data_IF_452319054912
#
_entry.id   IF_452319054912
#
_cell.length_a   1.000
_cell.length_b   1.000
_cell.length_c   1.000
_cell.angle_alpha   90.00
_cell.angle_beta   90.00
_cell.angle_gamma   90.00
#
_symmetry.space_group_name_H-M   'P 1'
#
loop_
_entity.id
_entity.type
_entity.pdbx_description
1 polymer ?
#
# COMPACT_ATOMS: atom_id res chain seq x y z
N UNK A 1 -6.76 18.68 -2.24
CA UNK A 1 -6.47 17.38 -2.19
C UNK A 1 -6.17 17.34 -0.75
N UNK A 2 -6.29 17.54 0.66
CA UNK A 2 -6.61 17.58 1.94
C UNK A 2 -8.05 16.38 2.06
N UNK A 3 -8.90 16.92 1.87
CA UNK A 3 -10.39 15.92 1.88
C UNK A 3 -9.69 14.00 1.28
N UNK A 4 -9.40 14.28 -0.15
CA UNK A 4 -8.68 12.66 -0.72
C UNK A 4 -8.05 12.01 -0.19
N UNK A 5 -6.59 12.57 0.41
CA UNK A 5 -5.67 12.12 0.95
C UNK A 5 -6.25 11.70 2.41
N UNK A 6 -7.16 12.39 2.98
CA UNK A 6 -8.42 11.87 4.34
C UNK A 6 -8.64 10.58 3.98
N UNK A 7 -9.46 10.81 2.76
CA UNK A 7 -10.45 9.36 2.47
C UNK A 7 -9.67 8.14 2.09
N UNK A 8 -8.61 8.43 1.88
CA UNK A 8 -7.74 7.31 1.28
C UNK A 8 -6.88 6.61 2.59
N UNK A 9 -6.35 7.56 3.68
CA UNK A 9 -6.29 7.03 4.99
C UNK A 9 -6.86 6.34 5.90
N UNK A 10 -8.40 6.99 5.23
CA UNK A 10 -9.59 6.46 6.10
C UNK A 10 -9.77 4.68 5.92
N UNK A 11 -10.15 4.79 4.65
CA UNK A 11 -10.30 3.44 3.51
C UNK A 11 -9.11 2.92 4.20
N UNK A 12 -7.66 3.25 4.12
CA UNK A 12 -6.83 2.07 4.71
C UNK A 12 -6.84 1.58 5.73
N UNK A 13 -7.42 2.19 6.38
CA UNK A 13 -7.34 1.76 8.22
C UNK A 13 -8.67 0.90 8.54
N UNK A 14 -9.38 1.11 7.28
CA UNK A 14 -11.00 0.07 7.41
C UNK A 14 -10.65 -1.03 6.59
N UNK A 15 -9.24 -1.39 5.47
CA UNK A 15 -9.35 -2.22 4.96
C UNK A 15 -8.00 -2.94 5.52
N UNK A 16 -7.77 -2.21 6.44
CA UNK A 16 -6.55 -3.34 7.18
C UNK A 16 -7.25 -3.44 8.32
N UNK A 17 -7.97 -3.13 9.17
CA UNK A 17 -9.12 -3.87 10.13
C UNK A 17 -9.87 -5.35 9.65
N UNK A 18 -10.07 -4.89 8.62
CA UNK A 18 -10.31 -5.80 7.33
C UNK A 18 -9.58 -7.15 7.17
N UNK A 19 -8.70 -7.00 6.92
CA UNK A 19 -7.41 -7.89 6.57
C UNK A 19 -6.98 -8.75 7.46
N UNK A 20 -6.88 -7.97 8.92
CA UNK A 20 -6.02 -8.18 9.77
C UNK A 20 -7.28 -9.19 10.78
N UNK A 21 -8.50 -9.06 10.70
CA UNK A 21 -9.85 -10.23 11.17
C UNK A 21 -9.34 -11.38 11.18
N UNK A 22 -8.77 -12.48 10.27
CA UNK A 22 -8.62 -13.52 10.19
C UNK A 22 -7.05 -14.35 10.85
N UNK A 23 -6.24 -13.16 10.49
CA UNK A 23 -5.34 -13.45 11.14
C UNK A 23 -4.03 -12.29 12.15
N UNK A 24 -4.04 -12.40 13.33
CA UNK A 24 -3.85 -10.95 14.23
C UNK A 24 -2.39 -10.85 14.36
N UNK A 25 -1.59 -12.00 13.64
CA UNK A 25 -0.09 -12.21 13.96
C UNK A 25 0.81 -12.51 12.42
N UNK A 26 -0.49 -12.25 11.37
CA UNK A 26 0.92 -12.70 10.06
C UNK A 26 1.18 -11.41 9.78
N UNK A 27 2.16 -11.28 8.77
CA UNK A 27 2.40 -9.78 8.56
C UNK A 27 0.99 -9.68 7.24
N UNK A 28 0.96 -8.26 6.87
CA UNK A 28 -0.16 -7.59 6.16
C UNK A 28 0.16 -6.76 5.33
N UNK A 29 0.30 -6.30 4.05
CA UNK A 29 0.79 -5.37 3.35
C UNK A 29 0.28 -5.01 1.95
N UNK A 30 -0.23 -3.83 1.83
CA UNK A 30 -1.37 -3.56 0.39
C UNK A 30 -1.25 -2.43 0.33
N UNK A 31 -1.56 -1.27 -0.64
CA UNK A 31 -1.52 0.02 -1.39
C UNK A 31 -3.00 0.09 -1.11
N UNK A 32 -3.55 0.63 -0.34
CA UNK A 32 -5.22 1.50 -0.60
C UNK A 32 -5.05 2.12 -1.45
N UNK A 33 -4.53 2.92 -1.98
CA UNK A 33 -4.46 4.05 -3.28
C UNK A 33 -4.64 3.39 -4.03
N UNK A 34 -3.62 1.99 -4.37
CA UNK A 34 -4.16 1.63 -5.90
C UNK A 34 -5.35 0.36 -5.75
N UNK A 35 -5.59 0.05 -4.30
CA UNK A 35 -7.21 -0.70 -4.67
C UNK A 35 -8.39 0.54 -4.56
N UNK A 36 -8.37 1.31 -4.27
CA UNK A 36 -9.23 2.55 -4.19
C UNK A 36 -9.36 2.79 -5.66
N UNK A 37 -7.89 3.07 -6.50
CA UNK A 37 -7.98 3.76 -8.21
C UNK A 37 -8.84 2.68 -8.81
N UNK A 38 -8.44 1.48 -8.43
CA UNK A 38 -9.15 0.31 -9.17
C UNK A 38 -10.68 0.25 -9.12
N UNK A 39 -11.52 -0.03 -7.55
CA UNK A 39 -12.59 0.81 -7.62
C UNK A 39 -13.21 1.60 -7.95
N UNK A 40 -12.37 2.80 -8.33
CA UNK A 40 -13.44 3.79 -8.83
C UNK A 40 -13.31 4.38 -10.40
N UNK A 41 -12.30 2.79 -10.95
CA UNK A 41 -12.35 3.13 -12.32
C UNK A 41 -13.38 2.01 -12.91
N UNK A 42 -13.60 0.91 -11.88
CA UNK A 42 -15.17 0.29 -12.23
C UNK A 42 -16.35 0.92 -11.82
N UNK A 43 -16.35 1.97 -10.75
CA UNK A 43 -17.06 2.68 -10.51
C UNK A 43 -18.06 3.77 -12.07
N UNK A 44 -17.12 3.61 -12.72
CA UNK A 44 -17.42 4.58 -14.14
C UNK A 44 -18.37 3.98 -15.30
N UNK A 45 -18.26 2.63 -15.00
CA UNK A 45 -19.28 1.62 -15.60
C UNK A 45 -20.16 0.75 -14.68
N UNK A 46 -20.08 1.10 -13.35
CA UNK A 46 -21.35 0.98 -12.67
C UNK A 46 -22.62 1.96 -12.50
N UNK A 47 -23.80 1.30 -13.05
CA UNK A 47 -25.34 1.96 -12.82
C UNK A 47 -25.74 1.53 -10.93
N UNK A 48 -26.89 2.42 -11.17
CA UNK A 48 -28.21 1.69 -10.04
C UNK A 48 -27.83 1.42 -9.05
N UNK A 49 -28.24 0.89 -8.26
CA UNK A 49 -27.96 -0.14 -6.85
C UNK A 49 -26.17 -0.02 -6.74
N UNK A 50 -25.44 -0.89 -7.92
CA UNK A 50 -23.89 -1.31 -7.60
C UNK A 50 -23.25 0.30 -8.01
N UNK A 51 -24.11 0.93 -8.57
CA UNK A 51 -22.90 2.61 -8.43
C UNK A 51 -23.10 3.40 -6.89
N UNK A 52 -24.33 3.33 -6.26
CA UNK A 52 -24.47 3.88 -5.45
C UNK A 52 -23.91 2.98 -4.33
N UNK A 53 -23.35 1.89 -4.07
CA UNK A 53 -23.02 1.04 -2.73
C UNK A 53 -21.68 1.58 -3.23
N UNK A 54 -20.90 1.38 -4.63
CA UNK A 54 -19.44 1.76 -4.68
C UNK A 54 -19.09 3.61 -4.05
N UNK A 55 -20.44 3.92 -4.60
CA UNK A 55 -20.10 5.95 -4.08
C UNK A 55 -20.82 5.84 -2.44
N UNK A 56 -21.39 5.02 -1.80
CA UNK A 56 -21.25 5.22 -0.56
C UNK A 56 -20.10 4.68 0.12
N UNK A 57 -19.58 3.02 -0.44
CA UNK A 57 -18.44 3.47 0.26
C UNK A 57 -17.11 4.71 0.22
N UNK A 58 -17.26 5.58 -0.87
CA UNK A 58 -16.22 6.07 -1.32
C UNK A 58 -16.88 7.13 -0.59
N UNK A 59 -18.09 7.66 -0.66
CA UNK A 59 -18.44 9.10 0.02
C UNK A 59 -18.42 8.54 1.93
N UNK A 60 -18.40 7.10 2.50
CA UNK A 60 -18.02 7.07 3.34
C UNK A 60 -16.68 7.73 4.71
N UNK A 61 -15.60 7.44 3.31
CA UNK A 61 -14.66 7.84 3.21
C UNK A 61 -14.31 9.58 3.07
N UNK A 62 -15.17 10.18 2.25
CA UNK A 62 -14.94 11.61 1.88
C UNK A 62 -14.95 11.64 0.19
N UNK A 63 -14.55 10.61 -0.06
CA UNK A 63 -14.16 10.90 -1.66
C UNK A 63 -14.96 11.54 -3.14
N UNK A 64 -16.65 11.24 -2.95
CA UNK A 64 -17.23 11.59 -3.61
C UNK A 64 -18.33 13.06 -3.33
N UNK A 65 -17.77 13.94 -2.26
CA UNK A 65 -18.22 15.34 -1.94
C UNK A 65 -17.62 16.46 -3.06
N UNK A 66 -17.11 15.38 -4.37
CA UNK A 66 -16.19 16.13 -5.14
C UNK A 66 -16.54 15.70 -6.71
N UNK A 67 -16.63 16.74 -7.80
CA UNK A 67 -16.86 16.32 -9.37
C UNK A 67 -16.05 15.22 -9.28
N UNK A 68 -16.65 14.48 -10.60
CA UNK A 68 -16.24 13.33 -10.98
C UNK A 68 -15.05 13.64 -11.63
N UNK A 69 -14.01 14.57 -11.89
CA UNK A 69 -13.09 15.36 -12.04
C UNK A 69 -11.58 15.19 -11.09
N UNK A 70 -12.27 14.50 -9.45
CA UNK A 70 -11.31 14.61 -8.25
C UNK A 70 -10.78 13.18 -8.44
N UNK A 71 -11.64 11.86 -9.48
CA UNK A 71 -10.82 11.01 -9.34
C UNK A 71 -9.69 10.94 -9.69
N UNK A 72 -9.46 11.35 -10.96
CA UNK A 72 -8.38 11.33 -11.99
C UNK A 72 -6.81 11.66 -11.04
N UNK A 73 -6.97 12.61 -9.85
CA UNK A 73 -6.30 13.19 -9.44
C UNK A 73 -5.53 12.16 -8.54
N UNK A 74 -6.43 11.11 -8.11
CA UNK A 74 -5.76 9.97 -7.07
C UNK A 74 -5.21 8.96 -8.32
N UNK A 75 -5.44 8.72 -9.44
CA UNK A 75 -4.29 7.82 -10.02
C UNK A 75 -3.51 8.31 -10.89
N UNK A 76 -3.59 10.13 -10.93
CA UNK A 76 -2.77 11.00 -11.07
C UNK A 76 -1.20 10.56 -10.46
N UNK A 77 -1.45 10.77 -9.02
CA UNK A 77 -0.55 10.53 -7.73
C UNK A 77 0.14 8.94 -8.38
N UNK A 78 -0.18 8.20 -8.76
CA UNK A 78 0.17 6.88 -8.98
C UNK A 78 0.79 7.04 -10.00
N UNK A 79 0.43 7.51 -11.05
CA UNK A 79 1.12 7.75 -12.62
C UNK A 79 1.56 9.39 -12.88
N UNK A 80 2.19 9.99 -12.20
CA UNK A 80 2.86 11.10 -12.14
C UNK A 80 4.29 10.54 -12.58
N UNK A 81 4.80 11.53 -13.81
CA UNK A 81 5.87 10.99 -14.60
C UNK A 81 7.15 11.14 -13.67
N UNK A 82 6.95 12.29 -12.51
CA UNK A 82 8.36 12.05 -11.23
C UNK A 82 8.64 10.80 -10.96
N UNK A 83 7.69 10.00 -10.56
CA UNK A 83 7.85 8.63 -10.14
C UNK A 83 7.90 7.28 -10.99
N UNK A 84 7.81 7.78 -12.61
CA UNK A 84 8.31 6.92 -13.23
C UNK A 84 9.69 7.26 -13.91
N UNK A 85 10.44 8.38 -13.15
CA UNK A 85 11.84 8.27 -13.83
C UNK A 85 12.87 6.77 -14.05
N UNK A 86 13.68 7.03 -14.98
CA UNK A 86 14.60 6.17 -15.19
C UNK A 86 15.57 6.36 -14.24
N UNK A 87 15.81 7.04 -13.62
CA UNK A 87 16.18 7.56 -12.10
C UNK A 87 15.71 7.79 -10.95
N UNK A 88 15.64 6.71 -10.17
CA UNK A 88 15.29 6.36 -8.80
C UNK A 88 14.84 7.95 -8.13
N UNK A 89 13.94 7.54 -7.07
CA UNK A 89 12.97 6.09 -7.10
C UNK A 89 12.30 5.93 -7.72
N UNK A 90 11.54 4.55 -7.61
CA UNK A 90 11.28 3.24 -8.49
C UNK A 90 9.86 2.97 -8.23
N UNK A 91 9.02 3.62 -8.33
CA UNK A 91 7.48 3.48 -8.10
C UNK A 91 6.77 2.83 -9.20
N UNK A 92 7.05 1.24 -9.43
CA UNK A 92 6.36 0.62 -10.74
C UNK A 92 5.25 0.13 -10.16
N UNK A 93 4.14 1.15 -10.76
CA UNK A 93 2.56 0.39 -10.81
C UNK A 93 2.04 -0.17 -12.11
N UNK A 94 2.04 -0.98 -11.98
CA UNK A 94 1.47 -2.01 -13.34
C UNK A 94 -0.05 -1.65 -13.74
N UNK A 95 -0.55 -0.64 -12.92
CA UNK A 95 -1.74 0.12 -13.27
C UNK A 95 -2.81 -1.30 -12.72
N UNK A 96 -4.36 -0.80 -12.05
CA UNK A 96 -5.19 -1.66 -12.43
C UNK A 96 -5.91 -2.06 -13.96
N UNK A 97 -5.60 -2.99 -13.94
CA UNK A 97 -5.99 -4.34 -15.43
C UNK A 97 -7.23 -4.93 -15.43
N UNK A 98 -8.42 -4.64 -15.92
CA UNK A 98 -9.28 -5.41 -16.26
C UNK A 98 -9.71 -6.78 -17.59
N UNK A 99 -9.90 -7.80 -17.00
CA UNK A 99 -9.74 -8.40 -17.52
C UNK A 99 -11.00 -9.26 -17.88
N UNK A 100 -11.10 -8.93 -19.10
CA UNK A 100 -12.98 -9.63 -19.54
C UNK A 100 -13.04 -10.64 -20.21
N UNK A 101 -13.89 -11.79 -20.22
CA UNK A 101 -14.33 -12.89 -20.40
C UNK A 101 -14.81 -12.58 -22.20
N UNK A 102 -14.12 -13.46 -23.43
CA UNK A 102 -14.80 -13.12 -24.67
C UNK A 102 -15.67 -13.81 -24.45
N UNK A 103 -17.22 -13.40 -25.32
CA UNK A 103 -17.09 -12.04 -26.11
C UNK A 103 -17.89 -11.04 -25.85
N UNK A 104 -17.62 -10.78 -24.42
CA UNK A 104 -17.92 -9.66 -23.69
C UNK A 104 -17.34 -8.41 -24.27
N UNK A 105 -18.06 -7.30 -24.87
CA UNK A 105 -17.36 -5.80 -25.39
C UNK A 105 -17.99 -4.79 -24.70
N UNK A 106 -16.82 -3.93 -23.95
CA UNK A 106 -17.04 -2.93 -23.89
C UNK A 106 -17.69 -1.75 -24.50
N UNK A 107 -18.44 -0.49 -23.32
CA UNK A 107 -18.47 -0.01 -24.28
C UNK A 107 -17.66 1.37 -24.77
N UNK A 108 -18.01 2.19 -25.77
CA UNK A 108 -17.02 3.47 -26.00
C UNK A 108 -16.06 4.42 -25.13
N UNK A 109 -17.60 4.75 -24.62
CA UNK A 109 -17.73 5.87 -23.47
C UNK A 109 -17.08 5.38 -22.28
N UNK A 110 -17.33 3.79 -21.85
CA UNK A 110 -16.07 3.59 -20.62
C UNK A 110 -14.55 3.22 -21.18
N UNK A 111 -14.16 2.81 -22.08
CA UNK A 111 -13.13 3.10 -22.71
C UNK A 111 -12.19 3.88 -23.02
N UNK A 112 -13.06 5.15 -23.21
CA UNK A 112 -12.57 6.16 -23.08
C UNK A 112 -12.12 7.03 -21.89
N UNK A 113 -13.19 6.74 -21.05
CA UNK A 113 -13.28 7.32 -19.63
C UNK A 113 -12.09 6.74 -18.74
N UNK A 114 -11.93 5.17 -18.72
CA UNK A 114 -10.45 4.52 -18.40
C UNK A 114 -9.02 4.69 -18.93
N UNK A 115 -9.32 5.15 -20.02
CA UNK A 115 -7.90 5.57 -20.77
C UNK A 115 -7.78 6.98 -20.13
N UNK A 116 -8.91 7.91 -20.00
CA UNK A 116 -8.95 9.23 -20.32
C UNK A 116 -8.07 9.53 -18.85
N UNK A 117 -8.40 9.35 -17.79
CA UNK A 117 -8.97 9.21 -16.15
C UNK A 117 -7.55 8.03 -15.60
N UNK A 118 -7.65 7.02 -16.00
CA UNK A 118 -6.82 6.02 -15.32
C UNK A 118 -5.22 5.87 -16.71
N UNK A 119 -5.40 6.06 -17.59
CA UNK A 119 -4.67 5.38 -18.38
C UNK A 119 -4.63 3.81 -18.91
N UNK A 120 -5.46 3.21 -18.16
CA UNK A 120 -5.95 1.64 -17.65
C UNK A 120 -5.81 1.03 -18.82
N UNK A 121 -5.45 -0.14 -19.13
CA UNK A 121 -5.20 -1.19 -20.09
C UNK A 121 -6.69 -2.18 -19.89
N UNK A 122 -7.14 -2.39 -20.81
CA UNK A 122 -8.35 -3.31 -20.48
C UNK A 122 -8.21 -4.56 -21.86
N UNK A 123 -8.42 -5.29 -20.91
CA UNK A 123 -7.68 -7.19 -21.49
C UNK A 123 -9.03 -7.84 -22.14
N UNK A 124 -8.72 -8.22 -23.27
CA UNK A 124 -9.98 -9.70 -23.61
C UNK A 124 -9.40 -11.12 -23.56
N UNK A 125 -9.57 -11.78 -22.71
CA UNK A 125 -9.21 -13.21 -22.52
C UNK A 125 -10.35 -14.01 -22.60
N UNK A 126 -9.99 -15.27 -22.73
CA UNK A 126 -10.85 -16.48 -23.02
C UNK A 126 -10.78 -17.05 -21.16
N UNK A 127 -11.66 -16.82 -20.29
CA UNK A 127 -11.84 -17.78 -19.38
C UNK A 127 -12.72 -19.20 -19.35
N UNK A 128 -13.43 -19.04 -20.65
CA UNK A 128 -14.42 -20.31 -20.60
C UNK A 128 -13.85 -21.58 -21.12
N UNK A 129 -12.89 -21.02 -22.07
CA UNK A 129 -12.29 -22.21 -23.00
C UNK A 129 -10.95 -22.54 -22.57
N UNK A 130 -10.72 -21.92 -22.07
CA UNK A 130 -8.86 -21.63 -21.73
C UNK A 130 -8.95 -20.71 -20.40
N UNK A 131 -9.12 -21.49 -19.12
CA UNK A 131 -8.68 -20.85 -17.96
C UNK A 131 -7.80 -20.69 -17.63
N UNK A 132 -7.27 -21.87 -17.46
CA UNK A 132 -5.74 -22.30 -17.05
C UNK A 132 -4.15 -21.21 -17.94
N UNK A 133 -4.67 -21.30 -19.54
CA UNK A 133 -3.43 -20.65 -20.12
C UNK A 133 -3.65 -19.23 -19.79
N UNK A 134 -5.55 -18.70 -19.79
CA UNK A 134 -5.98 -17.30 -19.50
C UNK A 134 -5.10 -16.98 -18.37
N UNK A 135 -5.31 -17.56 -17.09
CA UNK A 135 -4.41 -17.27 -16.16
C UNK A 135 -2.74 -17.29 -16.02
N UNK A 136 -1.86 -18.26 -16.60
CA UNK A 136 -1.07 -18.32 -17.26
C UNK A 136 -0.19 -16.85 -17.57
N UNK A 137 -1.40 -16.28 -18.58
CA UNK A 137 -0.92 -15.23 -19.38
C UNK A 137 -1.09 -14.04 -18.69
N UNK A 138 -2.29 -14.09 -17.97
CA UNK A 138 -2.46 -12.77 -16.45
C UNK A 138 -1.44 -13.06 -15.87
N UNK A 139 -0.88 -13.92 -15.02
CA UNK A 139 0.69 -13.71 -14.28
C UNK A 139 1.69 -13.31 -14.91
N UNK A 140 2.29 -13.98 -16.43
CA UNK A 140 3.53 -13.83 -17.37
C UNK A 140 3.15 -11.97 -17.81
N UNK A 141 2.19 -11.51 -18.11
CA UNK A 141 1.83 -9.99 -18.47
C UNK A 141 1.66 -9.46 -16.58
N UNK A 142 1.56 -9.63 -15.96
CA UNK A 142 1.85 -8.97 -14.63
C UNK A 142 3.17 -9.06 -14.39
N UNK A 143 4.09 -10.20 -14.43
CA UNK A 143 5.03 -10.25 -14.39
C UNK A 143 6.30 -9.46 -14.94
N UNK A 144 5.74 -9.22 -16.39
CA UNK A 144 6.58 -8.38 -17.25
C UNK A 144 6.29 -6.97 -16.76
N UNK A 145 5.05 -6.58 -16.12
CA UNK A 145 5.07 -5.04 -15.90
C UNK A 145 6.01 -4.54 -14.42
N UNK A 146 6.20 -5.91 -13.42
CA UNK A 146 6.53 -5.86 -11.84
C UNK A 146 8.11 -6.27 -12.41
N UNK A 147 8.87 -6.25 -13.37
CA UNK A 147 10.37 -6.75 -13.62
C UNK A 147 10.31 -8.09 -13.26
N UNK A 148 9.40 -8.89 -12.87
CA UNK A 148 9.54 -10.34 -11.81
C UNK A 148 9.43 -10.51 -10.87
N UNK A 149 8.75 -9.54 -9.84
CA UNK A 149 8.83 -9.58 -8.93
C UNK A 149 7.73 -9.77 -8.41
N UNK A 150 6.69 -9.87 -9.28
CA UNK A 150 5.30 -10.51 -8.83
C UNK A 150 5.29 -11.40 -10.33
N UNK A 151 5.69 -12.98 -9.83
CA UNK A 151 5.15 -14.17 -10.79
C UNK A 151 3.99 -14.20 -10.91
N UNK A 152 3.45 -14.45 -9.78
CA UNK A 152 2.12 -16.31 -9.59
C UNK A 152 1.10 -14.83 -8.54
N UNK A 153 0.24 -14.28 -9.52
CA UNK A 153 -0.46 -13.12 -8.90
C UNK A 153 -2.13 -13.88 -8.63
N UNK A 154 -2.52 -14.98 -9.39
CA UNK A 154 -3.76 -15.89 -9.61
C UNK A 154 -2.92 -17.10 -9.45
N UNK A 155 -3.04 -17.44 -8.64
CA UNK A 155 -3.06 -19.12 -7.75
C UNK A 155 -3.48 -20.17 -8.90
N UNK A 156 -2.91 -21.71 -8.94
CA UNK A 156 -3.92 -22.31 -9.08
C UNK A 156 -5.33 -22.27 -8.67
N UNK A 157 -6.13 -22.72 -9.58
CA UNK A 157 -7.77 -22.73 -9.29
C UNK A 157 -8.34 -21.51 -8.91
N UNK A 158 -7.42 -20.04 -8.84
CA UNK A 158 -8.06 -18.82 -8.53
C UNK A 158 -9.05 -18.71 -9.53
N UNK A 159 -9.33 -18.81 -10.75
CA UNK A 159 -10.39 -18.46 -11.75
C UNK A 159 -10.73 -19.79 -12.75
N UNK A 160 -12.25 -19.66 -12.89
CA UNK A 160 -13.05 -20.88 -13.72
C UNK A 160 -13.60 -20.83 -15.05
N UNK A 161 -14.11 -21.45 -15.39
CA UNK A 161 -14.86 -21.31 -16.83
C UNK A 161 -16.20 -20.18 -16.63
N UNK A 162 -16.69 -19.68 -15.54
CA UNK A 162 -17.64 -18.54 -15.15
C UNK A 162 -17.51 -17.75 -14.62
N UNK A 163 -15.90 -17.49 -14.30
CA UNK A 163 -14.95 -15.83 -14.17
C UNK A 163 -15.71 -14.98 -15.65
N UNK A 164 -16.16 -13.86 -15.19
CA UNK A 164 -16.27 -12.75 -16.04
C UNK A 164 -15.90 -11.91 -16.22
N UNK A 165 -15.40 -11.06 -15.08
CA UNK A 165 -14.70 -9.85 -14.64
C UNK A 165 -13.46 -10.19 -14.02
N UNK A 166 -12.04 -9.67 -14.46
CA UNK A 166 -11.10 -9.90 -12.88
C UNK A 166 -10.46 -8.89 -12.81
N UNK A 167 -10.63 -7.95 -11.99
CA UNK A 167 -9.95 -7.14 -12.08
C UNK A 167 -8.40 -7.04 -11.26
N UNK A 168 -7.01 -6.79 -11.55
CA UNK A 168 -6.04 -7.27 -11.17
C UNK A 168 -5.24 -5.84 -11.13
N UNK A 169 -4.70 -6.08 -9.95
CA UNK A 169 -4.12 -4.83 -9.48
C UNK A 169 -2.38 -5.23 -8.84
N UNK A 170 -1.93 -4.66 -9.17
CA UNK A 170 -0.05 -5.34 -8.78
C UNK A 170 0.67 -3.92 -8.93
N UNK A 171 1.31 -3.62 -7.58
CA UNK A 171 1.82 -2.98 -7.46
C UNK A 171 3.27 -3.08 -6.47
N UNK A 172 4.05 -2.43 -6.94
CA UNK A 172 5.81 -2.79 -6.62
C UNK A 172 6.74 -1.51 -6.59
N UNK A 173 6.88 -1.57 -5.06
CA UNK A 173 8.03 0.00 -4.88
C UNK A 173 9.50 -0.37 -4.06
N UNK A 174 10.08 0.04 -4.69
CA UNK A 174 11.57 0.03 -4.08
C UNK A 174 11.91 1.77 -4.36
N UNK A 175 12.46 1.97 -3.23
CA UNK A 175 12.94 3.44 -3.08
C UNK A 175 14.19 3.17 -2.39
N UNK A 176 15.19 4.12 -2.78
CA UNK A 176 16.61 4.39 -1.62
C UNK A 176 16.06 5.37 -0.67
N UNK A 177 17.15 4.62 0.51
CA UNK A 177 16.37 6.43 1.78
C UNK A 177 17.38 7.43 0.88
N UNK A 178 16.65 8.61 1.82
CA UNK A 178 17.42 9.77 1.24
C UNK A 178 19.09 9.67 1.96
N UNK A 179 18.90 8.80 2.95
CA UNK A 179 20.47 8.53 3.71
C UNK A 179 21.01 6.68 3.89
N UNK A 180 21.45 6.55 3.23
CA UNK A 180 21.63 5.01 3.18
C UNK A 180 21.98 4.38 4.58
N UNK A 181 21.53 3.52 4.96
CA UNK A 181 22.31 2.33 5.98
C UNK A 181 23.15 1.78 5.58
N UNK A 182 24.54 1.90 6.47
CA UNK A 182 25.71 1.00 6.31
C UNK A 182 25.98 -0.75 6.31
N UNK A 183 25.92 -1.39 4.86
CA UNK A 183 26.25 -2.61 5.17
C UNK A 183 27.13 -3.53 5.80
N UNK A 184 28.04 -3.01 6.46
CA UNK A 184 29.10 -3.03 7.78
C UNK A 184 28.74 -3.29 8.87
N UNK A 185 27.17 -2.19 9.24
CA UNK A 185 26.82 -2.66 10.60
C UNK A 185 25.38 -3.41 10.42
N UNK A 186 25.03 -4.11 9.18
CA UNK A 186 24.08 -5.27 9.20
C UNK A 186 24.49 -6.10 10.11
N UNK A 187 24.08 -6.41 10.88
CA UNK A 187 24.16 -7.58 12.03
C UNK A 187 22.71 -8.53 12.31
N UNK A 188 23.02 -9.98 12.31
CA UNK A 188 22.04 -10.52 13.46
C UNK A 188 21.69 -10.38 14.31
N UNK A 189 20.26 -9.92 14.28
CA UNK A 189 19.93 -10.09 16.08
C UNK A 189 18.49 -10.92 15.92
N UNK A 190 17.81 -11.19 17.01
CA UNK A 190 16.64 -11.76 17.70
C UNK A 190 15.54 -10.75 17.43
N UNK A 191 14.49 -11.54 16.89
CA UNK A 191 13.13 -10.12 16.46
C UNK A 191 12.28 -10.93 17.55
N UNK A 192 12.04 -10.40 18.29
CA UNK A 192 11.27 -10.97 19.90
C UNK A 192 9.93 -11.48 19.59
N UNK A 193 9.16 -11.68 18.28
CA UNK A 193 7.69 -12.56 18.52
C UNK A 193 8.03 -13.98 18.12
N UNK A 194 9.07 -13.96 17.37
CA UNK A 194 9.87 -15.94 16.73
C UNK A 194 11.32 -16.49 16.56
N UNK A 195 11.78 -15.05 17.77
CA UNK A 195 13.77 -15.41 17.70
C UNK A 195 13.99 -15.78 16.49
N UNK A 196 13.82 -15.17 15.14
CA UNK A 196 14.19 -15.26 13.92
C UNK A 196 15.27 -13.91 13.78
N UNK A 197 16.08 -14.97 13.28
CA UNK A 197 17.67 -13.84 13.63
C UNK A 197 17.87 -12.65 11.86
N UNK A 198 17.31 -11.93 11.95
CA UNK A 198 17.40 -10.88 10.53
C UNK A 198 17.17 -9.84 10.73
N UNK A 199 18.25 -8.42 11.13
CA UNK A 199 17.95 -7.36 11.32
C UNK A 199 19.04 -6.33 10.22
N UNK A 200 18.84 -5.51 9.97
CA UNK A 200 19.71 -4.33 9.70
C UNK A 200 19.97 -3.77 10.51
N UNK A 201 20.97 -2.92 11.37
CA UNK A 201 21.83 -2.15 12.65
C UNK A 201 22.80 -1.21 11.39
N UNK A 202 23.16 -0.43 11.50
CA UNK A 202 22.65 1.11 12.45
C UNK A 202 22.68 2.33 11.67
N UNK A 203 22.71 3.73 11.89
CA UNK A 203 23.24 4.47 11.88
C UNK A 203 22.65 6.28 12.33
N UNK A 204 23.44 7.02 12.29
CA UNK A 204 23.25 8.17 13.43
C UNK A 204 22.29 9.03 12.51
N UNK A 205 21.29 9.36 12.94
CA UNK A 205 20.80 10.58 11.89
C UNK A 205 19.95 12.30 12.53
N UNK A 206 19.95 12.77 12.47
CA UNK A 206 18.92 13.88 12.38
C UNK A 206 17.33 13.42 11.97
N UNK A 207 16.48 12.51 12.23
CA UNK A 207 15.08 12.22 12.06
C UNK A 207 14.26 12.24 12.89
N UNK A 208 13.13 12.89 12.02
CA UNK A 208 11.54 13.60 12.63
C UNK A 208 10.82 12.02 13.59
N UNK A 209 11.15 12.61 14.62
CA UNK A 209 10.58 11.52 16.01
C UNK A 209 9.18 12.36 16.71
N UNK A 210 8.73 11.29 16.92
CA UNK A 210 7.31 12.16 17.54
C UNK A 210 7.37 10.37 18.74
N UNK A 211 6.98 11.14 19.85
CA UNK A 211 6.71 9.99 21.47
C UNK A 211 5.44 10.28 21.66
N UNK A 212 4.27 9.17 21.31
CA UNK A 212 3.04 8.91 21.57
C UNK A 212 2.79 8.32 22.62
N UNK A 213 2.37 9.43 24.05
CA UNK A 213 2.77 8.79 25.18
C UNK A 213 1.33 8.36 25.43
N UNK A 214 -0.04 8.32 24.89
CA UNK A 214 -1.18 7.80 25.26
C UNK A 214 -1.21 6.77 24.76
N UNK A 215 -0.45 6.03 23.51
CA UNK A 215 -0.63 4.78 23.15
C UNK A 215 0.83 4.08 23.06
N UNK A 216 1.63 4.15 24.38
CA UNK A 216 2.85 3.85 24.54
C UNK A 216 4.04 3.44 23.53
N UNK A 217 3.92 4.54 22.19
CA UNK A 217 4.04 4.28 20.81
C UNK A 217 5.00 5.54 20.31
N UNK A 218 6.38 4.98 19.45
CA UNK A 218 7.28 6.09 18.86
C UNK A 218 6.99 6.09 17.64
N UNK A 219 6.76 7.20 16.76
CA UNK A 219 6.55 7.26 15.61
C UNK A 219 8.02 7.43 15.15
N UNK A 220 8.73 7.39 13.92
CA UNK A 220 9.81 7.64 13.08
C UNK A 220 9.58 7.66 11.39
N UNK A 221 9.97 9.00 11.17
CA UNK A 221 9.99 9.03 9.54
C UNK A 221 11.42 8.87 9.17
N UNK A 222 11.39 7.65 7.82
CA UNK A 222 12.51 7.79 7.29
C UNK A 222 12.44 8.20 5.57
N UNK A 223 12.85 9.16 5.53
CA UNK A 223 12.98 9.59 3.80
C UNK A 223 13.33 8.89 2.79
N UNK A 224 12.94 8.77 1.95
CA UNK A 224 13.60 8.18 0.39
C UNK A 224 14.20 9.07 -0.54
N UNK A 225 14.69 8.64 -1.25
CA UNK A 225 16.09 10.35 -2.15
C UNK A 225 14.82 10.79 -2.73
N UNK A 226 15.00 12.07 -2.61
CA UNK A 226 14.32 12.97 -3.22
C UNK A 226 13.35 13.70 -1.93
N UNK A 227 13.02 13.02 -1.12
CA UNK A 227 11.86 13.72 -0.16
C UNK A 227 11.06 13.70 -0.52
N UNK A 228 9.95 12.87 -1.45
CA UNK A 228 9.34 13.05 -2.27
C UNK A 228 8.41 11.85 -1.21
N UNK A 229 9.15 10.74 -0.82
CA UNK A 229 8.16 9.89 -0.36
C UNK A 229 9.18 9.54 1.02
N UNK A 230 8.43 9.30 2.15
CA UNK A 230 8.58 8.74 3.37
C UNK A 230 8.05 7.49 3.99
N UNK A 231 9.09 6.25 4.54
CA UNK A 231 8.18 5.67 5.40
C UNK A 231 8.19 6.09 6.72
N UNK A 232 6.94 5.77 7.23
CA UNK A 232 6.28 5.90 8.64
C UNK A 232 6.59 4.77 9.46
N UNK A 233 6.99 5.08 10.40
CA UNK A 233 6.86 3.62 11.63
C UNK A 233 6.21 3.72 13.06
N UNK A 234 5.06 3.23 13.03
CA UNK A 234 4.66 3.29 14.42
C UNK A 234 5.30 1.78 15.19
N UNK A 235 5.90 2.28 15.92
CA UNK A 235 6.67 0.78 16.90
C UNK A 235 6.15 1.02 18.61
N UNK A 236 5.37 0.06 18.98
CA UNK A 236 5.13 0.08 20.50
C UNK A 236 6.47 0.49 20.96
N UNK A 237 6.15 0.82 23.04
CA UNK A 237 6.92 0.82 23.24
C UNK A 237 8.10 -0.98 23.63
N UNK A 238 6.76 -1.90 24.06
CA UNK A 238 6.94 -3.14 24.13
C UNK A 238 5.74 -4.32 23.66
N UNK A 239 6.24 -5.38 23.78
CA UNK A 239 5.18 -6.56 23.41
C UNK A 239 4.48 -6.40 24.77
N UNK A 240 3.33 -5.92 24.97
CA UNK A 240 2.34 -5.79 26.46
C UNK A 240 1.09 -6.46 26.36
N UNK A 241 1.16 -7.29 25.84
CA UNK A 241 -0.10 -8.22 24.49
C UNK A 241 0.05 -9.84 24.76
N UNK A 242 -0.78 -10.56 24.55
CA UNK A 242 -0.03 -12.13 24.48
C UNK A 242 -0.21 -12.38 22.66
N UNK A 243 0.27 -11.49 22.08
CA UNK A 243 0.26 -11.72 20.31
C UNK A 243 1.34 -11.47 20.09
N UNK A 244 1.14 -9.57 19.70
CA UNK A 244 1.94 -8.70 18.64
C UNK A 244 2.62 -7.88 19.38
N UNK A 245 1.78 -7.13 20.14
CA UNK A 245 1.99 -5.60 21.20
C UNK A 245 1.46 -4.67 20.60
N UNK A 246 0.84 -5.03 19.26
CA UNK A 246 0.08 -3.79 18.22
C UNK A 246 -1.27 -4.06 18.59
N UNK A 247 -2.29 -4.89 19.45
CA UNK A 247 -3.43 -4.88 19.32
C UNK A 247 -4.18 -3.18 20.33
N UNK A 248 -3.48 -3.00 21.21
CA UNK A 248 -3.97 -1.61 21.72
C UNK A 248 -3.52 -0.12 21.03
N UNK A 249 -2.34 -0.21 19.81
CA UNK A 249 -2.46 0.47 18.71
C UNK A 249 -3.43 0.11 17.70
N UNK A 250 -3.64 -0.68 16.98
CA UNK A 250 -4.80 -0.78 15.92
C UNK A 250 -5.97 -1.25 16.02
N UNK A 251 -6.09 -1.20 17.61
CA UNK A 251 -7.77 -0.79 18.34
C UNK A 251 -7.93 1.04 18.10
N UNK A 252 -6.65 1.64 18.43
CA UNK A 252 -6.96 2.94 18.71
C UNK A 252 -6.44 4.31 17.53
N UNK A 253 -5.62 3.23 16.62
CA UNK A 253 -5.62 3.80 15.32
C UNK A 253 -6.86 4.18 14.55
N UNK A 254 -6.95 5.53 14.58
CA UNK A 254 -7.94 6.26 13.64
C UNK A 254 -7.13 7.19 12.43
N UNK A 255 -7.60 7.95 12.00
CA UNK A 255 -7.51 8.75 10.77
C UNK A 255 -6.99 9.85 11.58
N UNK A 256 -7.45 10.29 12.09
CA UNK A 256 -7.11 11.52 12.94
C UNK A 256 -6.17 11.34 13.73
N UNK A 257 -6.07 10.30 14.78
CA UNK A 257 -4.52 10.26 15.23
C UNK A 257 -3.41 9.77 14.75
N UNK A 258 -3.77 8.95 13.09
CA UNK A 258 -2.70 9.23 12.23
C UNK A 258 -2.11 9.97 11.52
N UNK A 259 -3.19 10.90 11.19
CA UNK A 259 -3.10 12.23 10.56
C UNK A 259 -2.07 13.36 12.43
N UNK A 260 -2.57 12.93 13.43
CA UNK A 260 -1.88 14.07 14.30
C UNK A 260 -0.50 13.69 14.43
N UNK A 261 -0.62 12.11 14.64
CA UNK A 261 0.73 11.69 14.82
C UNK A 261 2.10 11.47 13.93
N UNK A 262 1.70 12.06 12.51
CA UNK A 262 2.43 12.16 11.44
C UNK A 262 2.46 13.76 11.53
N UNK A 263 1.83 14.52 12.11
CA UNK A 263 1.97 15.66 11.42
C UNK A 263 3.27 16.56 11.93
N UNK A 264 3.83 17.22 10.62
CA UNK A 264 5.29 17.45 10.76
C UNK A 264 5.42 18.60 11.93
N UNK A 265 4.43 19.38 12.55
CA UNK A 265 4.64 20.29 13.96
C UNK A 265 4.95 19.49 14.66
N UNK A 266 4.70 18.22 15.09
CA UNK A 266 4.11 17.28 16.30
C UNK A 266 5.94 16.28 15.91
N UNK A 267 6.47 16.83 15.30
CA UNK A 267 7.43 15.84 14.78
C UNK A 267 9.00 17.15 15.62
N UNK A 268 9.80 16.24 16.13
CA UNK A 268 10.82 16.62 16.20
C UNK A 268 12.10 16.07 15.85
N UNK A 269 12.94 16.89 15.04
CA UNK A 269 14.13 16.53 14.85
C UNK A 269 15.22 16.44 15.77
N UNK A 270 15.40 15.28 15.69
CA UNK A 270 16.31 14.45 16.99
C UNK A 270 17.27 13.56 16.59
N UNK A 271 18.76 13.32 16.97
CA UNK A 271 19.63 12.24 16.99
C UNK A 271 18.99 11.00 17.04
N UNK A 272 18.79 10.15 16.16
CA UNK A 272 17.80 8.56 16.68
C UNK A 272 18.95 7.99 16.33
N UNK A 273 18.85 6.92 16.76
CA UNK A 273 19.92 5.42 16.84
C UNK A 273 18.85 4.46 16.22
N UNK A 274 18.50 4.10 15.06
CA UNK A 274 17.72 3.23 14.32
C UNK A 274 18.42 1.41 13.87
N UNK A 275 17.56 0.86 14.75
CA UNK A 275 17.65 -0.42 14.17
C UNK A 275 16.46 -0.49 13.23
N UNK A 276 16.38 -1.25 11.96
CA UNK A 276 14.89 -1.54 11.60
C UNK A 276 15.66 -2.89 10.65
N UNK A 277 14.50 -3.91 10.49
CA UNK A 277 15.01 -5.46 9.88
C UNK A 277 14.78 -5.17 8.09
N UNK A 278 16.06 -5.85 7.85
CA UNK A 278 16.07 -6.31 6.32
C UNK A 278 14.63 -7.32 6.50
N UNK A 279 14.06 -6.46 4.85
CA UNK A 279 12.65 -7.65 4.95
C UNK A 279 12.07 -7.29 3.32
N UNK A 280 11.48 -8.47 2.91
CA UNK A 280 10.66 -8.59 1.76
C UNK A 280 9.26 -8.94 2.48
N UNK A 281 8.42 -8.19 1.93
CA UNK A 281 7.07 -8.68 2.37
C UNK A 281 6.18 -8.54 0.75
N UNK A 282 5.98 -9.87 0.41
CA UNK A 282 4.44 -10.06 -0.83
C UNK A 282 3.40 -10.74 -0.16
N UNK A 283 2.48 -9.75 -0.01
CA UNK A 283 1.16 -9.97 -0.15
C UNK A 283 0.33 -9.85 -1.22
N UNK A 284 -0.68 -11.19 -0.85
CA UNK A 284 -1.71 -11.09 -2.01
C UNK A 284 -3.06 -11.61 -1.75
N UNK A 285 -4.09 -10.91 -1.96
CA UNK A 285 -5.44 -10.74 -1.41
C UNK A 285 -6.63 -10.96 -2.71
N UNK A 286 -7.53 -11.86 -2.56
CA UNK A 286 -8.63 -11.89 -3.04
C UNK A 286 -9.30 -11.01 -2.64
N UNK A 287 -9.67 -9.48 -2.52
CA UNK A 287 -10.99 -8.33 -1.72
C UNK A 287 -11.66 -9.00 -2.13
N UNK A 288 -12.54 -9.70 -2.46
CA UNK A 288 -14.53 -9.62 -3.07
C UNK A 288 -15.04 -9.56 -1.02
N UNK A 289 -14.60 -10.55 -0.40
CA UNK A 289 -14.92 -10.86 1.07
C UNK A 289 -14.98 -9.97 1.71
N UNK A 290 -13.53 -9.30 1.35
CA UNK A 290 -13.23 -7.65 2.46
C UNK A 290 -14.28 -6.55 1.62
N UNK A 291 -14.26 -6.26 0.29
CA UNK A 291 -14.98 -5.44 0.27
C UNK A 291 -16.08 -5.41 0.03
N UNK A 292 -17.36 -6.63 -0.04
CA UNK A 292 -18.00 -6.65 0.95
C UNK A 292 -18.55 -6.65 1.82
N UNK A 293 -17.65 -7.12 3.05
CA UNK A 293 -18.16 -6.83 4.18
C UNK A 293 -17.84 -5.40 4.68
N UNK A 294 -16.92 -4.60 3.45
CA UNK A 294 -17.26 -3.18 3.78
C UNK A 294 -18.52 -2.19 3.27
N UNK A 295 -19.55 -3.18 2.06
CA UNK A 295 -20.68 -2.62 1.44
C UNK A 295 -20.42 -2.70 -0.21
N UNK A 296 -19.51 -3.05 -0.47
CA UNK A 296 -19.32 -3.81 -2.03
C UNK A 296 -20.42 -5.01 -1.99
N UNK A 297 -21.54 -5.11 -1.95
CA UNK A 297 -22.19 -6.66 -2.11
C UNK A 297 -22.62 -7.20 -3.77
N UNK A 298 -23.25 -6.10 -4.24
CA UNK A 298 -23.99 -6.39 -5.81
C UNK A 298 -23.23 -6.52 -6.89
N UNK A 299 -21.94 -5.77 -6.44
CA UNK A 299 -20.61 -6.05 -7.59
C UNK A 299 -20.02 -7.43 -7.85
N UNK A 300 -20.47 -7.82 -6.92
CA UNK A 300 -19.80 -9.77 -6.88
C UNK A 300 -20.87 -10.55 -7.41
N UNK A 301 -22.10 -10.13 -7.22
CA UNK A 301 -23.44 -11.15 -7.69
C UNK A 301 -24.09 -10.52 -9.21
N UNK A 302 -23.77 -11.78 -9.94
CA UNK A 302 -24.33 -12.36 -11.13
C UNK A 302 -25.59 -11.40 -11.40
N UNK A 303 -26.93 -11.85 -10.26
CA UNK A 303 -28.38 -11.23 -10.75
C UNK A 303 -28.30 -9.40 -10.21
N UNK A 304 -27.11 -9.32 -9.23
CA UNK A 304 -27.67 -8.02 -9.07
C UNK A 304 -26.65 -6.32 -8.99
N UNK A 305 -25.77 -7.11 -9.28
CA UNK A 305 -24.66 -5.97 -10.40
C UNK A 305 -25.53 -5.51 -11.96
N UNK A 306 -24.94 -4.13 -11.54
CA UNK A 306 -25.66 -3.31 -12.51
C UNK A 306 -24.30 -2.76 -12.77
N UNK A 307 -23.80 -3.28 -14.35
CA UNK A 307 -22.54 -3.00 -14.62
C UNK A 307 -22.52 -2.43 -16.23
N UNK A 308 -23.93 -1.98 -16.30
CA UNK A 308 -24.48 -1.51 -18.17
C UNK A 308 -24.15 -0.26 -18.23
N UNK A 309 -23.50 0.25 -17.55
CA UNK A 309 -22.29 1.28 -17.97
C UNK A 309 -20.53 0.65 -18.70
N UNK A 310 -20.61 -0.46 -18.36
CA UNK A 310 -19.33 -1.30 -18.61
C UNK A 310 -19.57 -1.64 -20.38
N UNK A 311 -20.88 -2.53 -20.49
CA UNK A 311 -20.89 -3.44 -21.25
C UNK A 311 -22.42 -3.64 -21.41
N UNK A 312 -23.24 -3.71 -22.61
CA UNK A 312 -24.56 -3.85 -22.83
C UNK A 312 -24.93 -5.68 -22.33
N UNK A 313 -24.04 -6.21 -21.91
CA UNK A 313 -23.75 -7.72 -21.58
C UNK A 313 -24.64 -8.12 -20.41
N UNK A 314 -25.61 -8.88 -20.54
CA UNK A 314 -26.62 -9.21 -18.94
C UNK A 314 -26.19 -9.98 -18.30
N UNK A 315 -26.06 -10.03 -17.24
CA UNK A 315 -25.44 -10.89 -15.63
C UNK A 315 -23.71 -10.45 -15.74
N UNK A 316 -23.26 -9.64 -16.05
CA UNK A 316 -21.66 -8.97 -16.07
C UNK A 316 -21.57 -8.50 -14.62
N UNK A 317 -20.89 -9.24 -13.89
CA UNK A 317 -20.40 -9.05 -12.72
C UNK A 317 -19.12 -9.24 -12.59
N UNK A 318 -18.61 -8.32 -11.31
CA UNK A 318 -16.66 -8.74 -10.99
C UNK A 318 -16.62 -9.80 -10.57
N UNK A 319 -15.83 -11.05 -10.80
CA UNK A 319 -15.61 -12.16 -11.02
C UNK A 319 -14.91 -12.22 -9.22
N UNK A 320 -13.43 -11.38 -9.75
CA UNK A 320 -12.36 -11.62 -8.59
C UNK A 320 -11.90 -9.85 -8.38
N UNK A 321 -11.46 -9.77 -7.69
CA UNK A 321 -10.37 -8.21 -7.14
C UNK A 321 -9.48 -8.46 -6.89
N UNK A 322 -8.62 -8.66 -7.49
CA UNK A 322 -6.87 -9.52 -7.02
C UNK A 322 -5.82 -8.37 -6.79
N UNK A 323 -5.58 -8.18 -5.70
CA UNK A 323 -4.51 -6.97 -4.98
C UNK A 323 -3.01 -7.97 -4.49
N UNK A 324 -2.11 -7.59 -5.14
CA UNK A 324 -1.02 -8.09 -5.02
C UNK A 324 0.73 -7.04 -4.41
N UNK A 325 0.83 -6.98 -3.93
CA UNK A 325 1.99 -6.25 -3.24
C UNK A 325 3.29 -6.82 -2.59
N UNK A 326 4.26 -5.79 -3.16
CA UNK A 326 5.63 -5.94 -2.83
C UNK A 326 6.63 -4.66 -2.00
N UNK A 327 7.32 -5.28 -1.48
CA UNK A 327 7.96 -4.62 -0.70
C UNK A 327 9.41 -4.90 -0.63
N UNK A 328 10.47 -4.01 -0.50
CA UNK A 328 11.96 -4.45 0.01
C UNK A 328 12.60 -3.70 0.59
N UNK A 329 12.70 -3.74 1.74
CA UNK A 329 13.69 -3.09 2.80
C UNK A 329 14.99 -3.29 3.06
N UNK A 330 16.03 -2.63 2.39
CA UNK A 330 17.41 -2.63 2.23
C UNK A 330 18.10 -1.67 2.87
N UNK A 331 19.61 -1.73 2.57
CA UNK A 331 20.17 -0.58 2.93
C UNK A 331 20.24 0.32 2.06
N UNK A 332 20.23 -0.04 1.09
CA UNK A 332 20.71 1.26 -0.20
C UNK A 332 20.04 2.88 0.11
N UNK A 333 20.38 3.43 -1.01
CA UNK A 333 20.51 5.00 -0.35
C UNK A 333 21.49 5.83 -0.72
N UNK A 334 21.47 7.29 -0.62
CA UNK A 334 22.35 8.71 -1.03
C UNK A 334 23.13 8.18 -0.05
N UNK A 335 24.91 8.34 0.22
CA UNK A 335 25.89 8.32 1.06
C UNK A 335 26.25 9.63 2.11
N UNK A 336 25.62 10.58 1.46
CA UNK A 336 25.84 12.14 1.95
C UNK A 336 25.68 12.02 3.66
N UNK A 337 24.81 11.55 4.70
CA UNK A 337 24.65 10.95 5.86
C UNK A 337 26.18 10.88 6.46
N UNK A 338 27.18 9.78 5.66
CA UNK A 338 28.00 9.23 6.89
C UNK A 338 29.50 10.09 7.00
N UNK A 339 29.60 11.15 5.93
CA UNK A 339 30.38 12.38 6.09
C UNK A 339 29.80 12.95 7.44
N UNK A 340 29.16 13.98 7.23
CA UNK A 340 28.37 14.46 8.27
C UNK A 340 28.39 14.40 9.79
N UNK A 341 27.56 12.92 10.02
CA UNK A 341 27.57 11.64 11.31
C UNK A 341 29.20 11.85 11.81
N UNK A 342 30.31 11.87 10.70
CA UNK A 342 32.08 11.26 11.26
C UNK A 342 32.26 12.90 11.72
N UNK A 343 31.73 14.28 10.70
CA UNK A 343 32.35 15.44 11.09
C UNK A 343 31.36 15.72 12.59
N UNK A 344 30.51 15.60 13.12
CA UNK A 344 29.91 15.74 13.90
C UNK A 344 30.39 15.23 15.42
N UNK A 345 30.56 14.03 15.12
CA UNK A 345 31.55 12.82 16.52
C UNK A 345 32.90 13.70 16.60
N UNK A 346 33.16 13.73 15.72
CA UNK A 346 35.03 14.05 15.98
C UNK A 346 34.89 15.87 16.47
N UNK A 347 33.46 16.87 16.24
CA UNK A 347 33.47 17.90 16.30
C UNK A 347 32.52 18.40 17.90
N UNK A 348 31.87 17.61 18.53
CA UNK A 348 31.38 18.00 19.20
C UNK A 348 32.03 17.17 20.38
N UNK A 349 32.69 18.30 21.41
CA UNK A 349 32.73 18.19 23.07
C UNK A 349 31.83 18.40 23.75
N UNK A 350 31.26 17.32 24.35
CA UNK A 350 30.28 17.63 25.55
C UNK A 350 28.95 18.65 25.68
N UNK A 351 28.06 17.92 24.36
CA UNK A 351 26.78 18.87 24.70
C UNK A 351 25.83 17.22 24.89
N UNK A 352 25.42 17.24 26.08
CA UNK A 352 24.44 16.25 26.22
C UNK A 352 23.06 16.53 25.17
N UNK A 353 23.49 15.67 24.33
CA UNK A 353 22.26 15.24 23.11
C UNK A 353 22.37 13.99 23.90
N UNK A 354 20.30 14.40 23.72
CA UNK A 354 19.38 12.86 23.77
C UNK A 354 19.60 11.95 22.89
N UNK A 355 19.92 11.36 23.31
CA UNK A 355 20.25 9.89 22.22
C UNK A 355 19.45 9.11 22.63
N UNK A 356 18.43 8.96 21.19
CA UNK A 356 17.19 8.00 21.43
C UNK A 356 17.48 7.09 20.41
N UNK A 357 17.24 5.43 21.18
CA UNK A 357 17.13 4.65 20.38
C UNK A 357 15.67 4.23 20.07
N UNK A 358 15.82 3.36 18.59
CA UNK A 358 14.49 3.26 18.27
C UNK A 358 14.56 1.94 17.43
N UNK A 359 14.33 1.32 18.34
CA UNK A 359 14.92 -0.28 18.24
C UNK A 359 13.57 -0.74 17.63
N UNK A 360 12.87 -1.46 16.02
CA UNK A 360 11.97 -1.80 15.67
C UNK A 360 12.27 -3.67 15.72
N UNK A 361 12.03 -4.01 16.80
CA UNK A 361 13.13 -5.27 17.02
C UNK A 361 11.81 -6.41 17.48
N UNK A 362 10.67 -6.13 17.52
CA UNK A 362 9.19 -6.99 17.49
C UNK A 362 8.39 -6.09 16.90
N UNK A 363 6.55 -6.59 16.69
CA UNK A 363 6.18 -6.01 15.56
C UNK A 363 5.46 -4.32 15.37
N UNK A 364 5.86 -3.78 14.25
CA UNK A 364 5.12 -2.61 13.76
C UNK A 364 4.17 -2.51 12.89
N UNK A 365 3.70 -1.36 13.17
CA UNK A 365 2.96 -0.95 12.10
C UNK A 365 3.69 0.40 11.36
N UNK A 366 3.71 -0.21 9.39
CA UNK A 366 4.35 0.68 9.09
C UNK A 366 3.50 1.66 7.81
N UNK A 367 3.51 2.41 7.00
CA UNK A 367 3.04 3.00 5.38
C UNK A 367 3.96 3.95 5.00
N UNK A 368 3.75 3.54 3.88
CA UNK A 368 4.88 4.52 2.69
C UNK A 368 3.87 6.21 2.30
N UNK A 369 4.52 7.53 2.65
CA UNK A 369 3.56 8.10 2.41
C UNK A 369 4.14 8.89 1.34
N UNK A 370 3.58 9.79 0.26
CA UNK A 370 3.47 10.58 -0.55
C UNK A 370 3.71 12.21 0.43
N UNK A 371 4.79 12.72 0.24
CA UNK A 371 5.22 13.90 1.12
C UNK A 371 4.05 14.98 0.86
N UNK A 372 4.31 15.37 -0.45
CA UNK A 372 3.63 16.57 -0.63
C UNK A 372 1.94 16.63 -0.54
N UNK A 373 1.55 15.20 -0.91
CA UNK A 373 0.21 14.91 -0.71
C UNK A 373 -0.52 14.47 0.53
N UNK A 374 0.60 13.62 1.25
CA UNK A 374 0.33 13.26 3.08
C UNK A 374 -0.60 11.85 2.07
N UNK A 375 -0.18 11.62 1.11
CA UNK A 375 -1.83 10.61 0.81
C UNK A 375 -0.65 9.05 1.28
N UNK A 376 -1.64 8.34 1.91
CA UNK A 376 -1.21 6.48 2.11
C UNK A 376 -0.84 5.98 0.94
N UNK A 377 0.25 5.44 0.06
CA UNK A 377 0.44 5.10 -1.10
C UNK A 377 0.44 3.10 -0.43
N UNK A 378 1.07 2.81 0.66
CA UNK A 378 1.26 1.33 1.15
C UNK A 378 0.73 1.28 2.81
N UNK A 379 0.26 0.13 3.26
CA UNK A 379 -0.18 0.10 4.62
C UNK A 379 0.45 -1.22 4.64
N UNK A 380 1.28 -1.27 6.15
CA UNK A 380 1.92 -2.34 6.43
C UNK A 380 1.50 -2.71 7.62
N UNK A 381 1.83 -4.19 8.49
CA UNK A 381 2.19 -4.57 9.43
C UNK A 381 3.31 -5.36 9.41
N UNK A 382 4.25 -5.29 10.09
CA UNK A 382 5.63 -6.35 10.18
C UNK A 382 5.52 -6.96 11.07
N UNK A 383 4.82 -8.38 11.56
CA UNK A 383 4.63 -9.42 12.79
C UNK A 383 5.86 -10.05 12.90
N UNK A 384 6.46 -10.13 11.51
CA UNK A 384 7.65 -11.26 11.79
C UNK A 384 8.06 -11.59 10.41
N UNK A 385 9.69 -11.55 10.12
CA UNK A 385 10.52 -11.58 9.31
C UNK A 385 10.29 -13.14 8.17
#
# INVERSE_FOLDING_TARGET
MDRLTAANSAFALNLFKKLSQNNNTANVFFSPLSISSALTMVSLGAAGNTALLISRLLLSYGWLALPRVQFSVHHQILVTPSLHRRTWPMLKHGGPVLFRNYPLWFLQDFLAGTQKFYRAELATVDFQYNSDNTRKQINQWVKDQTEGKICDLLPEHSIDKRTKLVLVNAIYFRADWAEKFQDKFTMEMPFRLNMVIERLVYKDFFLYLQLVQCTRCRVLELPYEGKEFSMMILLPDDIEDSSTGLEQLEKHLTFGKLLEWTHPAKMENTVVYVHLPKFKLEESYNLNNDLAALGLLDIFNSRKADLSGMSEARNLYVSHIVHKSFIEVNEEGAEAAAATAVVITTTCTSTHIMEVDFNADHPFLFFVRHNPTRSVLFFGRFASP
#
